data_IF_100474510181
#
_entry.id   IF_100474510181
#
_cell.length_a   1.000
_cell.length_b   1.000
_cell.length_c   1.000
_cell.angle_alpha   90.00
_cell.angle_beta   90.00
_cell.angle_gamma   90.00
#
_symmetry.space_group_name_H-M   'P 1'
#
loop_
_entity.id
_entity.type
_entity.pdbx_description
1 polymer ?
#
# COMPACT_ATOMS: atom_id res chain seq x y z
N UNK A 1 -32.99 -32.19 68.00
CA UNK A 1 -33.75 -30.50 67.97
C UNK A 1 -33.30 -29.37 67.35
N UNK A 2 -33.54 -29.28 66.54
CA UNK A 2 -34.42 -27.90 65.92
C UNK A 2 -33.60 -26.64 65.68
N UNK A 3 -32.98 -26.44 64.48
CA UNK A 3 -33.74 -25.19 63.78
C UNK A 3 -32.70 -23.90 63.71
N UNK A 4 -32.60 -23.13 63.27
CA UNK A 4 -32.98 -22.42 61.75
C UNK A 4 -31.60 -21.18 61.33
N UNK A 5 -31.13 -21.81 60.11
CA UNK A 5 -31.35 -20.52 59.05
C UNK A 5 -30.64 -19.06 59.07
N UNK A 6 -29.95 -19.01 58.21
CA UNK A 6 -29.79 -18.10 57.05
C UNK A 6 -29.28 -16.45 56.83
N UNK A 7 -28.27 -16.34 56.73
CA UNK A 7 -28.20 -15.35 55.94
C UNK A 7 -26.90 -15.20 55.01
N UNK A 8 -27.34 -15.44 53.74
CA UNK A 8 -26.22 -15.33 52.12
C UNK A 8 -26.06 -13.80 52.31
N UNK A 9 -24.71 -13.40 52.07
CA UNK A 9 -24.52 -12.00 51.35
C UNK A 9 -23.99 -12.73 50.34
N UNK A 10 -24.85 -12.04 49.26
CA UNK A 10 -24.46 -12.43 47.92
C UNK A 10 -23.83 -11.32 47.20
N UNK A 11 -22.19 -10.99 47.29
CA UNK A 11 -21.42 -10.54 46.52
C UNK A 11 -21.56 -10.28 44.74
N UNK A 12 -22.66 -9.38 44.77
CA UNK A 12 -22.81 -9.44 43.39
C UNK A 12 -21.58 -8.38 42.80
N UNK A 13 -20.71 -9.08 42.41
CA UNK A 13 -19.37 -8.37 41.65
C UNK A 13 -20.32 -8.82 40.07
N UNK A 14 -20.57 -7.48 39.77
CA UNK A 14 -20.59 -6.94 38.55
C UNK A 14 -19.59 -6.79 37.81
N UNK A 15 -19.05 -7.65 36.79
CA UNK A 15 -18.06 -8.28 36.22
C UNK A 15 -18.70 -6.91 34.69
N UNK A 16 -17.06 -6.60 34.84
CA UNK A 16 -17.46 -5.21 33.49
C UNK A 16 -17.76 -6.30 32.10
N UNK A 17 -18.46 -6.24 31.63
CA UNK A 17 -18.89 -6.99 30.23
C UNK A 17 -18.29 -5.93 29.20
N UNK A 18 -17.73 -5.39 29.02
CA UNK A 18 -16.88 -4.59 28.51
C UNK A 18 -15.20 -5.27 28.05
N UNK A 19 -15.16 -5.51 29.79
CA UNK A 19 -13.85 -6.23 29.32
C UNK A 19 -13.83 -7.58 28.96
N UNK A 20 -14.40 -8.09 29.35
CA UNK A 20 -14.74 -9.34 28.69
C UNK A 20 -15.10 -10.05 27.03
N UNK A 21 -15.38 -8.86 26.78
CA UNK A 21 -16.19 -8.25 25.27
C UNK A 21 -14.95 -7.77 24.37
N UNK A 22 -13.61 -7.21 24.99
CA UNK A 22 -12.35 -6.70 24.02
C UNK A 22 -11.88 -8.07 24.51
N UNK A 23 -11.36 -8.78 25.06
CA UNK A 23 -10.87 -9.72 25.46
C UNK A 23 -11.11 -10.96 24.81
N UNK A 24 -12.95 -11.00 24.08
CA UNK A 24 -13.31 -12.38 23.51
C UNK A 24 -12.83 -11.64 21.71
N UNK A 25 -12.87 -10.44 21.98
CA UNK A 25 -13.11 -9.87 20.49
C UNK A 25 -11.25 -10.21 19.92
N UNK A 26 -10.25 -9.83 20.52
CA UNK A 26 -8.69 -9.76 20.22
C UNK A 26 -8.42 -11.62 19.90
N UNK A 27 -9.24 -12.65 21.21
CA UNK A 27 -8.87 -13.89 21.00
C UNK A 27 -10.09 -14.69 19.93
N UNK A 28 -10.61 -14.11 18.78
CA UNK A 28 -11.88 -14.39 18.39
C UNK A 28 -10.96 -13.88 16.82
N UNK A 29 -10.32 -12.81 16.89
CA UNK A 29 -9.75 -12.36 15.91
C UNK A 29 -8.56 -13.24 15.54
N UNK A 30 -7.95 -13.41 16.48
CA UNK A 30 -6.40 -14.63 16.35
C UNK A 30 -6.92 -15.98 15.76
N UNK A 31 -8.17 -16.56 15.85
CA UNK A 31 -8.70 -17.63 15.53
C UNK A 31 -9.10 -17.98 14.58
N UNK A 32 -9.30 -16.52 14.28
CA UNK A 32 -10.52 -16.31 13.06
C UNK A 32 -9.64 -15.58 11.79
N UNK A 33 -8.58 -15.65 12.04
CA UNK A 33 -7.40 -15.47 11.04
C UNK A 33 -6.75 -16.95 10.59
N UNK A 34 -6.59 -18.32 11.72
CA UNK A 34 -6.30 -19.12 11.56
C UNK A 34 -7.50 -19.96 10.99
N UNK A 35 -8.38 -19.65 11.61
CA UNK A 35 -9.55 -20.34 10.61
C UNK A 35 -9.88 -20.10 9.81
N UNK A 36 -9.77 -18.84 9.13
CA UNK A 36 -9.96 -18.39 7.69
C UNK A 36 -8.85 -18.94 6.57
N UNK A 37 -7.23 -19.41 6.96
CA UNK A 37 -6.72 -19.70 6.52
C UNK A 37 -6.57 -21.13 6.17
N UNK A 38 -7.22 -22.02 7.19
CA UNK A 38 -7.50 -23.38 6.95
C UNK A 38 -8.80 -23.46 6.49
N UNK A 39 -9.66 -22.65 6.42
CA UNK A 39 -10.77 -23.02 5.24
C UNK A 39 -11.10 -22.32 3.84
N UNK A 40 -9.87 -21.70 3.61
CA UNK A 40 -9.87 -21.25 2.15
C UNK A 40 -10.68 -19.42 1.83
N UNK A 41 -10.90 -18.95 3.23
CA UNK A 41 -11.31 -17.79 3.32
C UNK A 41 -10.83 -16.48 3.06
N UNK A 42 -11.22 -16.27 2.00
CA UNK A 42 -10.23 -14.70 1.70
C UNK A 42 -9.81 -13.73 2.36
N UNK A 43 -8.86 -13.42 2.71
CA UNK A 43 -8.23 -12.53 3.42
C UNK A 43 -9.25 -11.45 3.54
N UNK A 44 -9.39 -10.62 4.39
CA UNK A 44 -10.48 -9.41 4.09
C UNK A 44 -10.00 -8.56 4.39
N UNK A 45 -9.67 -7.11 3.72
CA UNK A 45 -8.71 -5.98 3.65
C UNK A 45 -8.75 -5.21 5.05
N UNK A 46 -8.06 -5.50 6.17
CA UNK A 46 -8.23 -5.27 7.03
C UNK A 46 -7.61 -3.67 7.64
N UNK A 47 -6.82 -2.47 6.16
CA UNK A 47 -6.74 -1.24 6.65
C UNK A 47 -7.79 -0.73 5.89
N UNK A 48 -8.31 0.06 6.49
CA UNK A 48 -9.63 1.17 6.18
C UNK A 48 -8.46 2.12 5.65
N UNK A 49 -9.01 2.72 4.16
CA UNK A 49 -8.15 4.11 3.82
C UNK A 49 -9.03 5.44 3.46
N UNK A 50 -8.67 6.47 4.03
CA UNK A 50 -10.17 7.64 3.96
C UNK A 50 -8.80 8.32 3.27
N UNK A 51 -9.58 9.71 1.96
CA UNK A 51 -9.38 10.09 1.18
C UNK A 51 -9.59 11.21 1.94
N UNK A 52 -8.63 12.87 1.91
CA UNK A 52 -9.09 13.81 2.84
C UNK A 52 -9.87 14.85 1.92
N UNK A 53 -10.23 16.03 2.11
CA UNK A 53 -10.83 17.08 1.23
C UNK A 53 -9.81 17.42 1.14
N UNK A 54 -8.60 17.46 1.08
CA UNK A 54 -6.73 18.28 0.74
C UNK A 54 -7.26 17.40 -0.58
N UNK A 55 -7.54 16.43 -0.64
CA UNK A 55 -6.98 15.33 -1.93
C UNK A 55 -8.10 15.28 -3.17
N UNK A 56 -9.42 15.29 -2.37
CA UNK A 56 -10.93 15.78 -2.81
C UNK A 56 -10.57 16.89 -3.54
N UNK A 57 -10.33 18.15 -3.24
CA UNK A 57 -10.50 19.08 -4.12
C UNK A 57 -9.27 19.23 -4.72
N UNK A 58 -8.77 18.71 -4.94
CA UNK A 58 -7.15 19.19 -6.34
C UNK A 58 -6.96 17.71 -7.05
N UNK A 59 -8.12 16.61 -7.03
CA UNK A 59 -8.26 15.48 -7.53
C UNK A 59 -9.53 15.25 -7.48
N UNK A 60 -11.02 15.59 -7.67
CA UNK A 60 -12.00 15.28 -7.33
C UNK A 60 -12.22 13.73 -8.33
N UNK A 61 -11.70 13.49 -8.96
CA UNK A 61 -11.92 11.94 -10.07
C UNK A 61 -10.93 10.84 -9.47
N UNK A 62 -10.17 11.41 -8.00
CA UNK A 62 -9.61 10.11 -7.64
C UNK A 62 -9.76 9.05 -7.57
N UNK A 63 -9.17 7.89 -7.64
CA UNK A 63 -9.50 6.78 -7.29
C UNK A 63 -8.11 5.93 -7.44
N UNK A 64 -8.23 5.33 -5.84
CA UNK A 64 -7.24 4.43 -4.93
C UNK A 64 -8.03 2.86 -5.52
N UNK A 65 -6.51 2.09 -5.56
CA UNK A 65 -6.75 0.63 -4.70
C UNK A 65 -5.96 0.33 -3.75
N UNK A 66 -6.63 -0.20 -2.88
CA UNK A 66 -5.57 -1.11 -1.82
C UNK A 66 -5.57 -2.59 -2.15
N UNK A 67 -4.39 -3.55 -2.35
CA UNK A 67 -4.25 -5.12 -2.41
C UNK A 67 -3.69 -5.14 -1.32
N UNK A 68 -3.97 -6.17 -0.11
CA UNK A 68 -3.61 -7.06 0.96
C UNK A 68 -3.21 -8.50 0.64
N UNK A 69 -2.15 -9.09 1.13
CA UNK A 69 -1.70 -10.47 0.59
C UNK A 69 -1.11 -10.97 1.62
N UNK A 70 -1.40 -11.96 2.12
CA UNK A 70 0.02 -13.05 2.38
C UNK A 70 1.08 -13.63 1.72
N UNK A 71 2.14 -13.19 1.97
CA UNK A 71 3.23 -13.48 0.91
C UNK A 71 4.26 -14.24 1.66
N UNK A 72 4.96 -14.63 0.77
CA UNK A 72 6.78 -15.01 0.98
C UNK A 72 7.80 -14.55 0.25
N UNK A 73 8.32 -13.38 0.87
CA UNK A 73 9.68 -12.48 0.14
C UNK A 73 10.56 -13.28 -0.28
N UNK A 74 11.21 -13.04 -1.59
CA UNK A 74 12.67 -13.99 -1.91
C UNK A 74 13.81 -12.80 -2.43
N UNK A 75 14.58 -13.05 -2.23
CA UNK A 75 15.92 -12.46 -2.49
C UNK A 75 15.48 -12.28 -4.19
N UNK A 76 15.24 -12.94 -4.83
CA UNK A 76 15.42 -12.49 -6.37
C UNK A 76 14.48 -14.01 -6.89
N UNK A 77 13.72 -13.03 -8.43
CA UNK A 77 13.15 -14.47 -8.84
C UNK A 77 13.01 -14.30 -10.13
N UNK A 78 14.06 -15.06 -10.78
CA UNK A 78 14.55 -14.97 -11.70
C UNK A 78 13.30 -14.77 -13.07
N UNK A 79 12.29 -15.60 -13.25
CA UNK A 79 10.98 -15.62 -14.03
C UNK A 79 10.42 -14.13 -13.45
N UNK A 80 10.37 -13.85 -12.65
CA UNK A 80 10.24 -12.00 -12.44
C UNK A 80 10.85 -11.01 -13.50
N UNK A 81 12.01 -11.49 -13.15
CA UNK A 81 13.15 -10.44 -14.08
C UNK A 81 12.84 -10.63 -15.46
N UNK A 82 12.43 -11.74 -15.88
CA UNK A 82 13.01 -12.00 -17.34
C UNK A 82 11.60 -11.66 -17.86
N UNK A 83 10.53 -11.46 -17.00
CA UNK A 83 9.04 -10.28 -17.33
C UNK A 83 9.33 -9.01 -17.29
N UNK A 84 10.30 -8.23 -16.41
CA UNK A 84 10.25 -7.20 -16.33
C UNK A 84 11.53 -6.67 -17.16
N UNK A 85 12.34 -7.67 -18.26
CA UNK A 85 13.07 -7.47 -19.09
C UNK A 85 11.97 -7.46 -20.57
N UNK A 86 11.10 -7.88 -20.99
CA UNK A 86 10.20 -7.80 -21.73
C UNK A 86 9.61 -6.27 -22.11
N UNK A 87 9.06 -5.60 -20.93
CA UNK A 87 8.58 -4.29 -20.12
C UNK A 87 9.46 -3.52 -20.76
N UNK A 88 10.91 -3.68 -20.21
CA UNK A 88 11.77 -3.41 -20.94
C UNK A 88 12.23 -2.99 -22.02
N UNK A 89 12.32 -4.07 -22.74
CA UNK A 89 12.53 -3.95 -24.36
C UNK A 89 11.39 -3.13 -25.17
N UNK A 90 10.13 -3.70 -24.54
CA UNK A 90 8.57 -3.02 -25.73
C UNK A 90 9.17 -1.40 -25.12
N UNK A 91 9.28 -0.58 -24.03
CA UNK A 91 9.15 0.59 -23.62
C UNK A 91 10.49 1.39 -24.59
N UNK A 92 11.29 0.56 -24.11
CA UNK A 92 12.29 1.43 -25.47
C UNK A 92 12.02 1.40 -26.86
N UNK A 93 11.09 0.66 -27.48
CA UNK A 93 10.93 0.94 -28.66
C UNK A 93 9.58 1.51 -28.88
N UNK A 94 8.72 1.98 -27.49
CA UNK A 94 7.39 2.46 -27.69
C UNK A 94 7.74 3.75 -27.03
N UNK A 95 8.30 4.49 -26.42
CA UNK A 95 8.50 5.62 -25.78
C UNK A 95 9.60 6.31 -25.60
N UNK A 96 9.67 7.44 -25.67
CA UNK A 96 11.00 8.16 -24.98
C UNK A 96 10.81 9.33 -23.76
N UNK A 97 12.06 9.32 -23.34
CA UNK A 97 11.80 10.42 -22.35
C UNK A 97 11.31 11.89 -22.09
N UNK A 98 10.62 12.38 -23.35
CA UNK A 98 9.77 13.59 -23.70
C UNK A 98 8.26 12.78 -23.80
N UNK A 99 8.26 11.25 -24.32
CA UNK A 99 6.49 10.86 -24.30
C UNK A 99 6.18 10.66 -23.42
N UNK A 100 6.91 9.63 -22.43
CA UNK A 100 6.47 9.01 -20.85
C UNK A 100 5.61 9.77 -20.11
N UNK A 101 5.85 11.40 -20.22
CA UNK A 101 5.15 12.27 -18.93
C UNK A 101 3.95 12.08 -19.85
N UNK A 102 3.30 12.05 -21.05
CA UNK A 102 1.89 12.07 -21.22
C UNK A 102 0.95 10.88 -21.34
N UNK A 103 1.74 9.54 -20.65
CA UNK A 103 1.55 8.62 -20.07
C UNK A 103 0.28 9.03 -19.20
N UNK A 104 -1.17 8.31 -18.87
CA UNK A 104 -2.34 8.98 -18.40
C UNK A 104 -2.03 9.12 -16.95
N UNK A 105 -1.62 8.27 -16.18
CA UNK A 105 -0.93 7.87 -15.06
C UNK A 105 0.24 8.91 -14.23
N UNK A 106 1.21 8.61 -15.37
CA UNK A 106 2.06 9.71 -14.95
C UNK A 106 1.29 11.41 -15.62
N UNK A 107 0.92 11.46 -16.26
CA UNK A 107 0.47 13.10 -16.54
C UNK A 107 -0.37 13.36 -15.54
N UNK A 108 -1.23 12.82 -14.69
CA UNK A 108 -2.45 12.82 -14.11
C UNK A 108 -1.35 13.45 -12.58
N UNK A 109 -0.63 12.30 -12.54
CA UNK A 109 0.07 12.81 -10.58
C UNK A 109 0.87 13.91 -10.72
N UNK A 110 1.27 14.41 -11.96
CA UNK A 110 2.28 15.76 -12.47
C UNK A 110 1.16 17.11 -12.05
N UNK A 111 0.29 16.72 -12.33
CA UNK A 111 -0.95 17.73 -12.20
C UNK A 111 -1.29 18.07 -10.81
N UNK A 112 -1.57 16.83 -10.25
CA UNK A 112 -1.67 16.67 -8.38
C UNK A 112 -0.71 17.28 -7.89
N UNK A 113 0.78 17.41 -8.04
CA UNK A 113 1.55 17.70 -7.34
C UNK A 113 1.46 19.31 -8.08
N UNK A 114 1.34 19.84 -9.12
CA UNK A 114 1.52 21.41 -9.69
C UNK A 114 0.14 21.68 -8.87
N UNK A 115 -1.08 21.34 -8.82
CA UNK A 115 -2.11 21.64 -7.80
C UNK A 115 -1.67 22.01 -6.41
N UNK A 116 -1.18 21.08 -5.86
CA UNK A 116 -0.27 21.02 -4.39
C UNK A 116 0.57 21.90 -3.97
N UNK A 117 1.26 22.55 -5.14
CA UNK A 117 2.36 23.24 -5.48
C UNK A 117 3.54 22.52 -5.44
N UNK A 118 4.13 21.53 -5.78
CA UNK A 118 5.24 20.76 -6.15
C UNK A 118 5.44 20.84 -7.04
N UNK A 119 6.92 21.29 -7.26
CA UNK A 119 7.36 20.52 -8.97
C UNK A 119 7.89 19.49 -9.21
N UNK A 120 6.38 18.66 -10.17
CA UNK A 120 6.78 17.42 -10.44
C UNK A 120 8.28 17.12 -10.66
N UNK A 121 8.91 17.99 -11.79
CA UNK A 121 10.19 17.87 -12.20
C UNK A 121 11.27 17.82 -10.92
N UNK A 122 11.35 18.07 -10.09
CA UNK A 122 12.19 17.77 -9.18
C UNK A 122 11.54 16.55 -8.02
N UNK A 123 10.35 16.80 -7.83
CA UNK A 123 9.81 15.67 -7.31
C UNK A 123 9.14 14.53 -7.88
N UNK A 124 10.03 13.68 -8.72
CA UNK A 124 9.09 12.49 -9.76
C UNK A 124 8.61 11.86 -9.16
N UNK A 125 7.30 11.51 -10.10
CA UNK A 125 6.52 10.28 -9.51
C UNK A 125 7.41 8.90 -9.80
N UNK A 126 7.24 7.96 -9.07
CA UNK A 126 8.18 7.01 -9.18
C UNK A 126 8.05 5.78 -10.04
N UNK A 127 6.70 5.61 -10.64
CA UNK A 127 6.64 5.12 -12.25
C UNK A 127 6.89 5.72 -13.37
N UNK A 128 7.25 7.28 -13.11
CA UNK A 128 7.95 8.13 -14.10
C UNK A 128 9.79 7.96 -14.14
N UNK A 129 10.11 7.38 -13.00
CA UNK A 129 11.51 7.40 -12.35
C UNK A 129 12.23 5.94 -13.26
N UNK A 130 11.42 5.53 -13.07
CA UNK A 130 11.45 3.54 -13.52
C UNK A 130 11.25 3.66 -14.88
N UNK A 131 10.53 3.88 -15.05
CA UNK A 131 10.55 4.16 -16.83
C UNK A 131 11.53 5.32 -17.34
N UNK A 132 11.99 6.29 -16.92
CA UNK A 132 12.78 6.97 -17.22
C UNK A 132 14.61 6.72 -17.72
N UNK A 133 14.44 5.34 -16.11
CA UNK A 133 15.89 4.61 -16.21
C UNK A 133 15.97 4.01 -16.92
N UNK A 134 15.00 3.01 -17.23
CA UNK A 134 14.94 1.81 -18.27
C UNK A 134 15.05 2.72 -19.93
N UNK A 135 14.65 3.64 -20.36
CA UNK A 135 14.43 4.81 -21.58
C UNK A 135 16.79 5.37 -21.45
N UNK A 136 16.49 5.28 -20.24
CA UNK A 136 18.06 5.93 -20.42
C UNK A 136 19.12 4.44 -20.94
N UNK A 137 18.70 3.37 -20.67
CA UNK A 137 19.53 1.86 -20.77
C UNK A 137 19.92 1.82 -19.69
N UNK A 138 19.76 2.36 -18.61
CA UNK A 138 20.21 2.10 -16.91
C UNK A 138 18.80 0.52 -16.38
N UNK A 139 20.29 -0.44 -16.01
CA UNK A 139 19.31 -1.62 -15.81
C UNK A 139 18.35 -0.77 -14.31
N UNK A 140 17.38 -1.47 -13.78
CA UNK A 140 16.76 -1.31 -12.55
C UNK A 140 17.04 -2.22 -11.88
N UNK A 141 17.12 -1.59 -10.31
CA UNK A 141 17.36 -1.81 -9.34
C UNK A 141 17.03 -3.12 -8.99
N UNK A 142 17.53 -4.45 -8.66
CA UNK A 142 17.15 -5.18 -7.98
C UNK A 142 16.99 -5.38 -6.58
N UNK A 143 15.87 -5.24 -5.96
CA UNK A 143 16.37 -5.41 -4.38
C UNK A 143 15.21 -6.89 -3.87
N UNK A 144 14.45 -7.24 -3.74
CA UNK A 144 13.69 -8.35 -3.95
C UNK A 144 12.19 -8.42 -4.25
N UNK A 145 11.98 -10.06 -4.04
CA UNK A 145 10.68 -10.29 -5.27
C UNK A 145 9.32 -9.43 -4.87
N UNK A 146 9.17 -8.74 -4.14
CA UNK A 146 7.83 -7.91 -3.61
C UNK A 146 8.44 -6.35 -4.22
N UNK A 147 9.31 -6.04 -3.81
CA UNK A 147 9.71 -4.70 -4.63
C UNK A 147 9.57 -4.88 -5.89
N UNK A 148 10.35 -5.85 -6.73
CA UNK A 148 10.41 -5.99 -8.03
C UNK A 148 8.93 -5.93 -8.43
N UNK A 149 7.99 -6.78 -8.19
CA UNK A 149 7.03 -7.17 -8.57
C UNK A 149 6.07 -5.75 -8.73
N UNK A 150 6.31 -4.45 -7.59
CA UNK A 150 5.01 -3.73 -7.56
C UNK A 150 6.03 -2.98 -8.59
N UNK A 151 6.97 -2.84 -8.64
CA UNK A 151 7.83 -2.00 -9.59
C UNK A 151 7.24 -2.55 -11.19
N UNK A 152 7.34 -3.62 -11.46
CA UNK A 152 6.96 -4.03 -12.70
C UNK A 152 4.96 -3.64 -12.79
N UNK A 153 4.57 -3.65 -11.55
CA UNK A 153 3.06 -3.14 -11.73
C UNK A 153 3.07 -1.78 -11.74
N UNK A 154 4.00 -0.72 -11.42
CA UNK A 154 4.21 0.51 -11.74
C UNK A 154 4.93 0.46 -13.46
N UNK A 155 5.29 0.19 -14.00
CA UNK A 155 6.12 0.30 -14.56
C UNK A 155 4.12 -0.48 -15.99
N UNK A 156 4.03 -1.06 -15.92
CA UNK A 156 2.76 -1.33 -16.76
C UNK A 156 1.55 -0.56 -17.20
N UNK A 157 1.42 -0.52 -15.75
CA UNK A 157 0.32 0.91 -15.38
C UNK A 157 0.67 2.25 -15.63
N UNK A 158 2.12 2.52 -15.65
CA UNK A 158 2.57 4.10 -15.41
C UNK A 158 1.83 5.08 -14.16
N UNK A 159 0.91 4.13 -13.16
CA UNK A 159 0.79 4.43 -11.71
C UNK A 159 1.88 4.76 -10.94
N UNK A 160 2.24 5.61 -9.93
CA UNK A 160 3.01 5.86 -8.57
C UNK A 160 1.66 4.71 -7.63
N UNK A 161 2.92 3.67 -7.40
CA UNK A 161 2.91 2.21 -6.31
C UNK A 161 3.55 2.81 -5.34
N UNK A 162 2.95 2.39 -4.07
CA UNK A 162 3.34 2.16 -3.02
C UNK A 162 3.09 0.12 -2.59
N UNK A 163 4.56 0.25 -1.84
CA UNK A 163 4.24 -1.15 -1.54
C UNK A 163 5.09 -1.21 0.50
N UNK A 164 4.02 -1.37 0.87
CA UNK A 164 4.51 -1.89 1.73
C UNK A 164 4.46 -3.39 2.91
N UNK A 165 5.20 -3.24 4.38
CA UNK A 165 4.57 -4.10 5.20
C UNK A 165 3.59 -4.06 6.05
N UNK A 166 2.44 -4.38 6.02
CA UNK A 166 1.18 -4.16 6.42
C UNK A 166 1.45 -4.25 8.17
N UNK A 167 2.24 -5.03 8.77
CA UNK A 167 2.59 -5.64 10.05
C UNK A 167 3.34 -3.96 11.12
N UNK A 168 3.99 -3.56 9.67
CA UNK A 168 4.59 -2.57 10.43
C UNK A 168 3.64 -1.02 10.36
N UNK A 169 2.27 -1.36 9.55
CA UNK A 169 1.31 -0.26 9.97
C UNK A 169 1.28 0.45 11.44
N UNK A 170 0.38 1.48 11.71
CA UNK A 170 0.28 1.78 13.41
C UNK A 170 -0.80 1.90 13.19
N UNK A 171 -2.38 0.82 13.99
CA UNK A 171 -3.64 1.56 13.74
C UNK A 171 -4.26 0.83 12.39
N UNK A 172 -5.32 0.85 12.39
CA UNK A 172 -6.35 -0.02 11.45
C UNK A 172 -7.01 1.40 10.23
N UNK A 173 -6.27 2.40 10.19
CA UNK A 173 -6.74 4.17 9.38
C UNK A 173 -5.30 4.24 8.62
N UNK A 174 -5.44 4.14 7.31
CA UNK A 174 -4.67 5.22 6.19
C UNK A 174 -5.30 6.09 5.82
N UNK A 175 -4.40 7.54 6.06
CA UNK A 175 -5.55 8.34 5.86
C UNK A 175 -4.56 9.23 4.37
N UNK A 176 -4.96 9.53 3.19
CA UNK A 176 -4.41 9.89 2.17
C UNK A 176 -4.65 11.48 2.22
N UNK A 177 -3.66 12.48 2.04
CA UNK A 177 -3.58 13.63 2.51
C UNK A 177 -2.60 14.30 1.56
N UNK A 178 -2.32 15.89 2.05
CA UNK A 178 -1.19 16.51 1.02
C UNK A 178 0.00 16.69 2.69
N UNK A 179 1.23 16.51 1.86
CA UNK A 179 2.58 16.71 3.10
C UNK A 179 2.77 18.44 4.21
N UNK A 180 2.59 18.02 4.93
CA UNK A 180 3.00 19.68 5.55
C UNK A 180 4.36 19.99 6.08
N UNK A 181 4.33 21.08 5.92
CA UNK A 181 5.84 21.95 5.92
C UNK A 181 6.56 21.54 6.64
N UNK A 182 7.90 21.26 7.09
CA UNK A 182 8.71 20.67 8.65
C UNK A 182 7.42 19.10 9.04
N UNK A 183 7.39 18.68 7.95
CA UNK A 183 6.41 16.88 8.43
C UNK A 183 8.03 15.81 8.49
N UNK A 184 8.26 15.43 9.28
CA UNK A 184 9.24 14.68 9.49
C UNK A 184 9.03 13.28 8.38
N UNK A 185 9.52 12.96 7.10
CA UNK A 185 9.55 12.13 6.69
C UNK A 185 10.76 11.32 6.12
N UNK A 186 11.36 9.99 6.45
CA UNK A 186 12.90 9.24 5.79
C UNK A 186 12.45 8.62 4.73
N UNK A 187 12.50 9.09 3.50
CA UNK A 187 12.16 7.98 2.31
C UNK A 187 13.40 7.23 2.17
N UNK A 188 13.07 6.14 1.77
CA UNK A 188 14.25 4.58 1.77
C UNK A 188 15.41 5.26 0.64
N UNK A 189 16.12 5.08 1.65
CA UNK A 189 17.52 5.14 0.68
C UNK A 189 18.11 6.78 0.31
N UNK A 190 16.60 7.53 0.60
CA UNK A 190 17.21 9.25 0.25
C UNK A 190 17.23 10.04 1.39
N UNK A 191 17.31 9.54 2.69
CA UNK A 191 17.12 10.03 4.29
C UNK A 191 16.05 11.08 4.08
N UNK A 192 16.14 12.17 4.64
CA UNK A 192 15.18 12.96 5.10
C UNK A 192 14.73 14.27 3.83
N UNK A 193 13.45 13.85 3.58
CA UNK A 193 12.64 14.60 2.22
C UNK A 193 11.83 15.43 3.05
N UNK A 194 11.44 16.44 2.33
CA UNK A 194 10.68 17.46 2.33
C UNK A 194 9.08 17.34 1.20
N UNK A 195 8.43 16.26 1.85
CA UNK A 195 7.23 15.88 1.84
C UNK A 195 6.00 17.06 1.50
N UNK A 196 6.29 18.45 1.72
CA UNK A 196 5.44 19.55 1.65
C UNK A 196 5.14 19.62 0.51
N UNK A 197 3.52 19.61 0.13
CA UNK A 197 2.65 19.80 -1.06
C UNK A 197 2.54 17.97 -1.93
N UNK A 198 3.18 17.28 -1.18
CA UNK A 198 3.18 16.00 -2.09
C UNK A 198 2.24 15.18 -1.37
N UNK A 199 1.01 14.30 -2.34
CA UNK A 199 0.23 13.14 -1.70
C UNK A 199 0.95 12.51 -0.67
N UNK A 200 0.11 12.14 0.39
CA UNK A 200 0.82 11.43 1.75
C UNK A 200 0.02 10.35 2.31
N UNK A 201 -0.05 9.14 2.47
CA UNK A 201 -0.68 8.20 3.55
C UNK A 201 -0.10 8.56 4.63
N UNK A 202 -0.72 8.43 5.76
CA UNK A 202 -0.08 8.44 7.12
C UNK A 202 -1.03 7.39 8.10
N UNK A 203 -0.67 6.76 8.40
CA UNK A 203 -0.95 5.90 10.15
C UNK A 203 -1.08 6.60 11.18
N UNK A 204 -1.39 5.96 12.41
CA UNK A 204 -1.22 6.75 13.82
C UNK A 204 0.21 7.33 14.18
N UNK A 205 0.94 7.35 13.22
CA UNK A 205 2.30 7.70 13.36
C UNK A 205 2.79 9.01 12.39
N UNK A 206 2.63 8.70 11.47
CA UNK A 206 2.77 9.86 10.56
C UNK A 206 2.37 9.06 8.75
N UNK A 207 3.86 9.66 8.06
CA UNK A 207 3.78 9.69 6.65
C UNK A 207 4.43 8.12 6.48
N UNK A 208 3.66 7.20 5.58
CA UNK A 208 4.30 6.27 5.43
C UNK A 208 4.39 5.98 3.81
N UNK A 209 3.88 6.54 2.81
CA UNK A 209 4.24 6.38 1.27
C UNK A 209 3.47 7.87 0.71
N UNK A 210 4.42 8.21 -0.77
CA UNK A 210 4.31 9.05 -1.55
C UNK A 210 4.47 8.48 -2.68
N UNK A 211 4.09 9.14 -3.40
CA UNK A 211 3.74 9.00 -4.90
C UNK A 211 5.21 9.02 -5.43
N UNK A 212 5.94 9.80 -4.69
CA UNK A 212 7.55 10.08 -5.17
C UNK A 212 8.46 8.77 -4.41
N UNK A 213 8.45 8.29 -2.84
CA UNK A 213 8.98 7.38 -1.79
C UNK A 213 8.16 6.99 -1.18
N UNK A 214 8.67 6.01 -0.80
CA UNK A 214 7.53 5.16 0.66
C UNK A 214 9.20 5.40 1.81
N UNK A 215 8.45 5.42 2.68
CA UNK A 215 9.19 5.74 4.32
C UNK A 215 9.96 4.50 4.98
N UNK A 216 10.86 4.61 4.99
CA UNK A 216 12.34 3.73 5.67
C UNK A 216 11.32 2.63 6.58
N UNK A 217 10.30 3.29 7.52
CA UNK A 217 9.46 2.76 8.65
C UNK A 217 8.75 1.45 8.52
N UNK A 218 8.01 1.61 6.92
CA UNK A 218 6.98 0.52 6.75
C UNK A 218 7.28 -0.18 5.61
N UNK A 219 9.07 0.07 5.08
CA UNK A 219 9.30 -1.02 3.69
C UNK A 219 9.20 -2.41 4.39
N UNK A 220 9.45 -2.65 2.51
CA UNK A 220 9.30 -4.45 2.27
C UNK A 220 10.33 -4.68 2.35
N UNK A 221 11.04 -5.55 3.48
CA UNK A 221 11.99 -6.44 3.82
C UNK A 221 11.99 -8.15 3.39
N UNK A 222 12.60 -8.92 3.57
CA UNK A 222 13.02 -10.31 3.11
C UNK A 222 12.28 -10.92 4.01
N UNK A 223 11.96 -10.26 5.45
CA UNK A 223 10.90 -10.94 6.16
C UNK A 223 9.37 -10.34 6.48
N UNK A 224 9.03 -9.63 5.53
CA UNK A 224 7.55 -8.84 5.36
C UNK A 224 7.16 -10.07 4.79
N UNK A 225 5.86 -10.91 5.69
CA UNK A 225 4.93 -12.05 5.14
C UNK A 225 3.37 -11.13 5.04
N UNK A 226 3.19 -10.13 5.03
CA UNK A 226 2.25 -9.41 4.72
C UNK A 226 1.88 -8.17 4.33
N UNK A 227 1.81 -7.89 3.23
CA UNK A 227 1.78 -7.17 2.24
C UNK A 227 0.89 -6.28 1.71
N UNK A 228 0.89 -4.91 2.15
CA UNK A 228 -0.02 -4.08 1.63
C UNK A 228 0.32 -3.20 0.22
N UNK A 229 -0.52 -3.29 -0.70
CA UNK A 229 -0.25 -2.13 -1.97
C UNK A 229 -1.23 -1.06 -2.03
N UNK A 230 -0.79 0.48 -2.35
CA UNK A 230 -1.68 1.01 -2.72
C UNK A 230 -1.46 1.91 -4.05
N UNK A 231 -2.32 1.61 -4.75
CA UNK A 231 -2.37 2.47 -5.98
C UNK A 231 -2.96 3.71 -6.26
N UNK A 232 -2.06 4.44 -7.06
CA UNK A 232 -2.58 5.89 -7.19
C UNK A 232 -3.40 6.15 -8.45
N UNK A 233 -4.30 6.03 -8.57
CA UNK A 233 -5.13 6.61 -10.10
C UNK A 233 -5.45 8.03 -10.04
N UNK A 234 -4.41 9.19 -10.07
CA UNK A 234 -5.08 10.34 -10.22
C UNK A 234 -5.74 11.10 -11.59
N UNK A 235 -5.60 9.74 -12.67
CA UNK A 235 -6.49 9.88 -13.96
C UNK A 235 -7.77 9.95 -13.90
N UNK A 236 -8.36 9.05 -12.72
CA UNK A 236 -10.13 8.80 -12.11
C UNK A 236 -10.24 7.41 -13.27
N UNK A 237 -9.13 6.82 -13.99
CA UNK A 237 -9.20 5.23 -14.59
C UNK A 237 -9.90 4.39 -13.62
N UNK A 238 -10.99 4.27 -13.15
CA UNK A 238 -11.38 3.07 -12.38
C UNK A 238 -10.96 1.62 -12.78
N UNK A 239 -11.42 1.15 -13.92
CA UNK A 239 -11.51 0.56 -14.91
C UNK A 239 -9.67 -0.14 -14.98
N UNK A 240 -8.63 0.87 -15.30
CA UNK A 240 -7.68 0.95 -15.03
C UNK A 240 -6.35 0.58 -13.94
N UNK A 241 -7.72 1.40 -12.72
CA UNK A 241 -7.06 0.92 -11.36
C UNK A 241 -7.50 -0.36 -11.07
N UNK A 242 -8.06 -0.73 -11.29
CA UNK A 242 -8.98 -2.44 -10.89
C UNK A 242 -8.31 -3.63 -11.36
N UNK A 243 -7.90 -3.58 -13.17
CA UNK A 243 -7.09 -4.08 -13.60
C UNK A 243 -5.43 -4.12 -12.86
N UNK A 244 -5.03 -2.92 -12.71
CA UNK A 244 -3.66 -2.96 -12.12
C UNK A 244 -3.72 -3.92 -10.27
N UNK A 245 -4.57 -3.35 -10.18
CA UNK A 245 -4.42 -4.42 -8.52
C UNK A 245 -4.81 -6.22 -8.96
N UNK A 246 -5.63 -5.91 -10.02
CA UNK A 246 -5.65 -7.57 -10.30
C UNK A 246 -4.49 -8.02 -10.63
N UNK A 247 -3.82 -7.57 -11.68
CA UNK A 247 -2.41 -7.70 -12.16
C UNK A 247 -1.49 -7.65 -10.56
N UNK A 248 -1.04 -7.20 -9.83
CA UNK A 248 -0.37 -7.20 -8.27
C UNK A 248 -1.10 -8.39 -7.71
N UNK A 249 -2.24 -9.36 -7.76
CA UNK A 249 -2.74 -10.02 -7.44
C UNK A 249 -2.19 -11.52 -8.00
N UNK A 250 -1.98 -11.48 -9.32
CA UNK A 250 -1.83 -12.12 -10.18
C UNK A 250 -0.68 -12.49 -9.96
N UNK A 251 0.61 -11.71 -9.73
CA UNK A 251 1.88 -11.55 -9.32
C UNK A 251 2.43 -11.92 -8.11
N UNK A 252 1.76 -12.02 -7.14
CA UNK A 252 1.98 -12.27 -5.62
C UNK A 252 1.24 -13.69 -5.54
N UNK A 253 0.25 -13.86 -6.65
CA UNK A 253 0.11 -15.18 -6.61
C UNK A 253 1.40 -16.53 -7.46
N UNK A 254 1.72 -15.48 -8.23
CA UNK A 254 2.98 -16.29 -9.07
C UNK A 254 4.64 -16.73 -8.78
N UNK A 255 4.78 -15.51 -7.89
CA UNK A 255 5.99 -15.09 -7.39
C UNK A 255 6.26 -14.99 -5.70
N UNK A 256 5.07 -15.36 -5.17
CA UNK A 256 5.22 -14.90 -3.82
C UNK A 256 4.35 -16.19 -2.99
N UNK A 257 3.90 -17.03 -3.49
CA UNK A 257 3.67 -17.92 -2.92
C UNK A 257 1.90 -17.66 -2.01
N UNK A 258 1.57 -16.67 -2.38
CA UNK A 258 0.20 -16.22 -2.21
C UNK A 258 -0.93 -16.72 -3.12
N UNK A 259 -2.10 -16.60 -2.63
CA UNK A 259 -3.36 -16.94 -3.11
C UNK A 259 -3.99 -15.59 -3.86
N UNK A 260 -2.96 -14.51 -3.71
CA UNK A 260 -4.06 -13.52 -4.19
C UNK A 260 -4.30 -12.36 -3.41
N UNK A 261 -4.47 -12.62 -2.41
CA UNK A 261 -4.88 -12.42 -1.42
C UNK A 261 -6.22 -11.09 -1.56
N UNK A 262 -6.89 -9.87 -1.27
CA UNK A 262 -8.48 -9.46 -1.41
C UNK A 262 -7.30 -7.87 -1.83
N UNK A 263 -8.49 -6.82 -2.59
CA UNK A 263 -8.97 -5.54 -2.91
C UNK A 263 -9.85 -4.64 -2.55
N UNK A 264 -9.70 -3.78 -2.29
CA UNK A 264 -10.67 -2.81 -2.50
C UNK A 264 -10.48 -1.77 -2.97
N UNK A 265 -11.60 -0.69 -3.49
CA UNK A 265 -11.52 0.31 -4.20
C UNK A 265 -11.81 1.80 -3.34
N UNK A 266 -11.24 2.83 -3.14
CA UNK A 266 -10.91 3.71 -2.42
C UNK A 266 -11.38 5.10 -2.92
N UNK A 267 -12.07 5.94 -2.77
CA UNK A 267 -12.40 7.56 -3.15
C UNK A 267 -12.25 8.62 -2.26
#
# INVERSE_FOLDING_TARGET
>A
MSFFMNSGAKVHKKLDFNYYLSIFYVVIERKNIKFAAENGLKLVLQMKIIVSDAISQVCPSFVGAAVEARVVNTPYSAPLWEEIHQWEARYRDELTTETLKQLPGIAATRRVYKACGKDPSRYRPASEQLIRRMLQGKELYQIDTLVDLVNLASIVYGYSIGGFDADKMVGDTLTLGVGREGEPYEGIGRGMLNIAGLPVYRDQLGGVGTPTSDHERTKMTLETTHLLVLINGYDGNEERVRHNAEFIQQLVSKYCQSDGGSYCIYR
#
